data_IF_937425835177
#
_entry.id   IF_937425835177
#
_cell.length_a   1.000
_cell.length_b   1.000
_cell.length_c   1.000
_cell.angle_alpha   90.00
_cell.angle_beta   90.00
_cell.angle_gamma   90.00
#
_symmetry.space_group_name_H-M   'P 1'
#
loop_
_entity.id
_entity.type
_entity.pdbx_description
1 polymer ?
#
# COMPACT_ATOMS: atom_id res chain seq x y z
N UNK A 1 14.08 -9.35 11.97
CA UNK A 1 13.10 -9.44 11.44
C UNK A 1 13.29 -8.32 10.25
N UNK A 2 13.59 -8.64 9.14
CA UNK A 2 13.79 -7.77 7.37
C UNK A 2 12.72 -6.80 7.73
N UNK A 3 12.96 -5.45 7.45
CA UNK A 3 11.80 -4.11 7.29
C UNK A 3 11.98 -3.70 5.89
N UNK A 4 10.94 -3.91 5.32
CA UNK A 4 10.97 -3.04 3.89
C UNK A 4 10.01 -2.22 3.36
N UNK A 5 10.33 -1.23 3.20
CA UNK A 5 9.13 0.11 2.81
C UNK A 5 8.81 -0.62 1.16
N UNK A 6 7.59 -0.08 1.55
CA UNK A 6 6.47 -0.65 0.36
C UNK A 6 6.16 0.77 -0.70
N UNK A 7 6.35 0.57 -2.21
CA UNK A 7 6.00 1.39 -3.08
C UNK A 7 4.66 1.81 -3.16
N UNK A 8 4.10 2.85 -4.20
CA UNK A 8 2.41 2.75 -4.73
C UNK A 8 2.54 1.35 -5.32
N UNK A 9 3.80 1.11 -6.28
CA UNK A 9 3.49 -0.16 -7.35
C UNK A 9 3.19 -1.57 -6.44
N UNK A 10 3.49 -1.56 -5.70
CA UNK A 10 3.16 -2.76 -5.08
C UNK A 10 1.78 -3.02 -4.27
N UNK A 11 1.34 -1.84 -4.01
CA UNK A 11 0.17 -1.62 -3.10
C UNK A 11 -0.91 -1.97 -4.51
N UNK A 12 -0.58 -1.03 -6.19
CA UNK A 12 -1.93 -0.86 -6.81
C UNK A 12 -1.88 -2.39 -7.44
N UNK A 13 -0.61 -2.92 -7.19
CA UNK A 13 -0.68 -4.33 -8.38
C UNK A 13 -1.17 -5.63 -7.40
N UNK A 14 -0.76 -5.15 -5.49
CA UNK A 14 -1.86 -5.93 -4.62
C UNK A 14 -3.31 -5.73 -4.71
N UNK A 15 -3.77 -4.75 -4.88
CA UNK A 15 -5.14 -4.18 -4.64
C UNK A 15 -6.27 -4.20 -6.27
N UNK A 16 -5.33 -3.88 -6.97
CA UNK A 16 -6.46 -3.85 -8.40
C UNK A 16 -6.06 -5.34 -9.24
N UNK A 17 -5.29 -6.40 -8.94
CA UNK A 17 -5.08 -7.41 -9.50
C UNK A 17 -4.54 -7.54 -11.06
N UNK A 18 -4.42 -6.29 -11.61
CA UNK A 18 -4.42 -5.86 -12.92
C UNK A 18 -2.91 -6.69 -14.15
N UNK A 19 -1.87 -7.38 -12.72
CA UNK A 19 -1.01 -7.83 -13.00
C UNK A 19 -0.72 -9.08 -12.02
N UNK A 20 -1.40 -10.60 -12.42
CA UNK A 20 -1.58 -11.58 -11.93
C UNK A 20 -0.23 -12.22 -11.18
N UNK A 21 1.11 -11.78 -11.93
CA UNK A 21 2.41 -12.49 -11.95
C UNK A 21 2.72 -11.41 -10.80
N UNK A 22 2.84 -10.00 -10.78
CA UNK A 22 2.94 -8.89 -9.76
C UNK A 22 2.36 -9.19 -8.43
N UNK A 23 1.15 -9.31 -8.67
CA UNK A 23 -0.05 -9.92 -7.68
C UNK A 23 0.76 -11.33 -6.83
N UNK A 24 0.92 -12.25 -7.49
CA UNK A 24 1.31 -13.40 -6.56
C UNK A 24 2.75 -12.76 -5.84
N UNK A 25 3.37 -11.93 -6.22
CA UNK A 25 4.34 -11.60 -5.28
C UNK A 25 4.73 -10.86 -4.27
N UNK A 26 3.27 -9.99 -4.69
CA UNK A 26 3.21 -8.81 -3.45
C UNK A 26 2.28 -9.66 -2.58
N UNK A 27 1.41 -10.48 -2.89
CA UNK A 27 0.94 -11.38 -1.59
C UNK A 27 1.48 -12.52 -0.66
N UNK A 28 2.21 -13.01 -1.58
CA UNK A 28 3.53 -13.87 -1.03
C UNK A 28 3.77 -12.81 0.04
N UNK A 29 4.56 -11.41 0.16
CA UNK A 29 5.08 -10.64 0.82
C UNK A 29 4.37 -9.99 2.03
N UNK A 30 2.73 -10.34 1.63
CA UNK A 30 1.86 -9.80 2.38
C UNK A 30 1.66 -11.29 3.27
N UNK A 31 1.62 -12.39 2.97
CA UNK A 31 1.58 -13.48 4.06
C UNK A 31 2.54 -13.83 4.84
N UNK A 32 3.70 -13.31 4.48
CA UNK A 32 5.17 -13.55 5.11
C UNK A 32 5.28 -12.17 6.50
N UNK A 33 4.59 -11.03 6.16
CA UNK A 33 4.24 -10.04 6.82
C UNK A 33 2.87 -10.89 7.99
N UNK A 34 2.06 -11.31 7.43
CA UNK A 34 1.09 -12.04 8.27
C UNK A 34 1.42 -12.85 9.50
N UNK A 35 2.85 -13.63 9.25
CA UNK A 35 3.47 -14.60 9.98
C UNK A 35 4.72 -14.30 10.69
N UNK A 36 4.46 -13.08 10.40
CA UNK A 36 5.22 -11.93 11.70
C UNK A 36 7.26 -12.07 11.12
N UNK A 37 7.31 -12.81 10.14
CA UNK A 37 8.72 -12.85 9.11
C UNK A 37 9.34 -12.09 8.56
N UNK A 38 8.59 -11.17 8.21
CA UNK A 38 9.07 -9.75 8.00
C UNK A 38 8.23 -8.62 8.21
N UNK A 39 8.65 -7.30 8.43
CA UNK A 39 7.57 -6.09 8.72
C UNK A 39 7.35 -5.27 7.36
N UNK A 40 6.49 -4.85 6.97
CA UNK A 40 6.09 -4.01 5.97
C UNK A 40 5.79 -2.51 6.49
N UNK A 41 6.20 -1.34 5.67
CA UNK A 41 6.30 -0.59 6.18
C UNK A 41 5.66 0.59 5.11
N UNK A 42 4.33 1.40 5.21
CA UNK A 42 3.54 1.82 4.38
C UNK A 42 3.91 3.86 5.02
N UNK A 43 4.63 4.37 4.19
CA UNK A 43 4.80 6.08 4.12
C UNK A 43 3.17 6.17 3.55
N UNK A 44 2.82 7.66 4.85
CA UNK A 44 1.98 8.33 4.20
C UNK A 44 1.63 8.76 2.78
N UNK A 45 2.74 9.50 2.79
CA UNK A 45 3.45 10.00 1.04
C UNK A 45 2.98 8.45 0.10
N UNK A 46 2.80 7.42 0.52
CA UNK A 46 3.06 6.87 -1.08
C UNK A 46 1.20 6.22 -1.19
N UNK A 47 0.35 6.79 0.37
CA UNK A 47 -1.24 6.77 0.28
C UNK A 47 -1.62 7.85 -1.17
N UNK A 48 -0.40 9.05 -0.71
CA UNK A 48 -1.22 10.24 -1.75
C UNK A 48 -1.05 9.98 -3.19
N UNK A 49 0.57 8.84 -3.30
CA UNK A 49 0.77 8.39 -5.28
C UNK A 49 -0.45 7.77 -5.20
N UNK A 50 -1.05 6.72 -4.38
CA UNK A 50 -1.92 5.98 -4.87
C UNK A 50 -3.27 6.48 -5.12
N UNK A 51 -3.86 7.33 -4.10
CA UNK A 51 -4.56 8.36 -4.90
C UNK A 51 -4.41 8.80 -6.01
N UNK A 52 -3.51 9.69 -6.67
CA UNK A 52 -3.57 10.47 -7.70
C UNK A 52 -3.42 8.99 -9.05
N UNK A 53 -2.67 8.18 -8.79
CA UNK A 53 -2.90 6.57 -9.70
C UNK A 53 -4.10 6.08 -10.21
N UNK A 54 -4.27 5.73 -8.96
CA UNK A 54 -5.92 5.45 -9.24
C UNK A 54 -6.68 6.41 -9.98
N UNK A 55 -6.88 8.14 -9.47
CA UNK A 55 -7.75 9.06 -9.98
C UNK A 55 -7.07 9.06 -11.53
N UNK A 56 -5.52 9.56 -12.00
CA UNK A 56 -5.72 9.77 -13.12
C UNK A 56 -5.36 8.78 -13.99
N UNK A 57 -4.49 7.29 -13.79
CA UNK A 57 -4.38 6.52 -14.49
C UNK A 57 -5.26 5.40 -14.63
N UNK A 58 -5.84 5.26 -13.42
CA UNK A 58 -6.94 4.32 -14.26
C UNK A 58 -8.66 4.73 -13.68
N UNK A 59 -8.81 6.08 -13.97
CA UNK A 59 -9.69 6.80 -14.12
C UNK A 59 -10.81 6.43 -12.93
N UNK A 60 -10.56 5.83 -11.73
CA UNK A 60 -11.69 5.13 -11.18
C UNK A 60 -12.39 6.57 -9.89
N UNK A 61 -13.51 6.21 -9.82
CA UNK A 61 -14.17 7.25 -9.72
C UNK A 61 -14.01 7.39 -7.69
N UNK A 62 -14.28 8.38 -7.56
CA UNK A 62 -13.52 8.83 -5.56
C UNK A 62 -14.21 8.07 -4.60
N UNK A 63 -15.70 7.20 -5.04
CA UNK A 63 -16.07 6.43 -4.17
C UNK A 63 -15.55 4.87 -4.34
N UNK A 64 -14.84 4.27 -5.28
CA UNK A 64 -14.31 2.95 -5.00
C UNK A 64 -12.61 3.50 -4.74
N UNK A 65 -12.39 4.91 -4.71
CA UNK A 65 -10.82 5.04 -4.49
C UNK A 65 -10.78 4.88 -3.01
N UNK A 66 -11.94 5.62 -2.31
CA UNK A 66 -11.88 5.65 -0.83
C UNK A 66 -12.03 4.24 0.01
N UNK A 67 -12.85 3.12 -1.31
CA UNK A 67 -12.80 1.91 -0.94
C UNK A 67 -11.34 1.07 -0.80
N UNK A 68 -10.46 1.20 -1.41
CA UNK A 68 -9.90 0.59 -1.89
C UNK A 68 -8.87 0.90 -0.72
N UNK A 69 -8.62 2.12 -0.64
CA UNK A 69 -7.66 3.10 0.76
C UNK A 69 -8.31 3.31 2.45
N UNK A 70 -9.58 2.80 2.44
CA UNK A 70 -10.14 2.28 3.59
C UNK A 70 -10.39 0.74 3.65
N UNK A 71 -10.12 -0.27 3.09
CA UNK A 71 -9.39 -1.40 2.87
C UNK A 71 -8.06 -1.86 3.67
N UNK A 72 -6.88 -1.08 2.88
CA UNK A 72 -5.72 -0.65 3.95
C UNK A 72 -5.94 -0.21 4.62
N UNK A 73 -6.51 0.40 5.20
CA UNK A 73 -6.55 0.84 6.71
C UNK A 73 -6.40 0.00 7.95
N UNK A 74 -7.99 -0.97 7.26
CA UNK A 74 -8.55 -1.68 8.33
C UNK A 74 -7.01 -2.49 8.20
N UNK A 75 -6.41 -2.86 7.41
CA UNK A 75 -5.32 -4.45 7.58
C UNK A 75 -4.18 -3.96 7.55
N UNK A 76 -3.83 -2.34 7.98
CA UNK A 76 -2.68 -1.69 7.77
C UNK A 76 -2.54 -2.23 9.73
N UNK A 77 -3.77 -1.80 10.58
CA UNK A 77 -3.77 -2.29 12.13
C UNK A 77 -2.32 -2.99 12.19
N UNK A 78 -2.17 -3.92 11.68
CA UNK A 78 -0.33 -4.59 11.94
C UNK A 78 0.51 -3.71 11.45
N UNK A 79 0.84 -3.06 10.40
CA UNK A 79 1.82 -1.83 10.08
C UNK A 79 1.79 -0.41 10.79
N UNK A 80 3.12 -0.11 11.35
CA UNK A 80 3.49 1.19 11.85
C UNK A 80 3.06 2.09 11.13
N UNK A 81 2.50 3.10 10.85
CA UNK A 81 2.55 4.59 10.19
C UNK A 81 3.07 5.81 10.42
N UNK A 82 4.66 5.25 10.25
CA UNK A 82 5.61 6.32 10.47
C UNK A 82 4.82 7.85 9.92
N UNK A 83 4.58 8.83 10.64
CA UNK A 83 4.35 10.07 10.33
C UNK A 83 5.80 10.57 10.20
N UNK A 84 6.21 10.87 9.08
CA UNK A 84 7.98 11.90 9.00
C UNK A 84 7.58 13.01 9.11
N UNK A 85 7.50 13.80 10.66
CA UNK A 85 7.51 15.36 10.79
C UNK A 85 8.50 16.13 9.68
N UNK A 86 8.01 16.38 8.53
CA UNK A 86 8.57 17.46 7.69
C UNK A 86 8.69 18.54 8.46
N UNK A 87 10.05 19.14 9.25
CA UNK A 87 10.51 20.03 9.61
C UNK A 87 10.95 21.22 8.25
N UNK A 88 10.12 21.67 7.53
CA UNK A 88 10.14 22.51 6.56
C UNK A 88 11.29 23.85 7.26
N UNK A 89 12.36 23.70 7.11
CA UNK A 89 13.27 24.56 6.97
C UNK A 89 12.97 25.98 6.29
#
# INVERSE_FOLDING_TARGET
MPIYYIDANYFLRFILKDNLAQWKIANNYFEKAKQEKIKLVFLTEVILEIEYVMRKVYKLNRKLIFKYISTLSFEISLIDIFRQEYRFC
#
